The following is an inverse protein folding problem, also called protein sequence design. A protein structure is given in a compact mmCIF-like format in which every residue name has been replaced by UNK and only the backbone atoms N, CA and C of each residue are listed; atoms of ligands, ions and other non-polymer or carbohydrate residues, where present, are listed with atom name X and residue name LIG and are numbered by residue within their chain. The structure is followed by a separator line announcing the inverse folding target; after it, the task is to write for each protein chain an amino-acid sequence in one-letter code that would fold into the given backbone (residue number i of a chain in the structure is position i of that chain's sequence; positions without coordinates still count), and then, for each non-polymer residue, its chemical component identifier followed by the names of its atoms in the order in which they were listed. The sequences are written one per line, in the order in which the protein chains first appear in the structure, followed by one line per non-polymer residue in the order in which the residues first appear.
data_IF_194959516820
#
_entry.id   IF_194959516820
#
_cell.length_a   1.000
_cell.length_b   1.000
_cell.length_c   1.000
_cell.angle_alpha   90.00
_cell.angle_beta   90.00
_cell.angle_gamma   90.00
#
_symmetry.space_group_name_H-M   'P 1'
#
loop_
_entity.id
_entity.type
_entity.pdbx_description
1 polymer ?
#
# COMPACT_ATOMS: atom_id res chain seq x y z
N UNK A 1 -13.69 -7.22 -15.05
CA UNK A 1 -13.84 -7.97 -13.96
C UNK A 1 -13.01 -7.72 -12.76
N UNK A 2 -13.92 -6.82 -11.60
CA UNK A 2 -12.98 -5.93 -10.55
C UNK A 2 -12.98 -7.18 -9.51
N UNK A 3 -10.91 -7.41 -9.26
CA UNK A 3 -11.09 -8.54 -7.92
C UNK A 3 -9.66 -8.84 -8.19
N UNK A 4 -9.23 -10.12 -7.60
CA UNK A 4 -7.67 -10.78 -7.82
C UNK A 4 -8.07 -11.52 -8.97
N UNK A 5 -7.39 -11.70 -10.20
CA UNK A 5 -7.61 -12.39 -10.73
C UNK A 5 -6.36 -13.35 -11.07
N UNK A 6 -5.59 -13.19 -10.10
CA UNK A 6 -4.30 -14.58 -9.53
C UNK A 6 -4.22 -14.44 -7.97
N UNK A 7 -5.34 -14.79 -7.67
CA UNK A 7 -5.79 -15.14 -6.48
C UNK A 7 -4.98 -16.39 -5.62
N UNK A 8 -4.74 -17.45 -6.40
CA UNK A 8 -4.19 -18.60 -6.10
C UNK A 8 -3.64 -19.23 -7.36
N UNK A 9 -2.45 -18.54 -8.04
CA UNK A 9 -2.10 -18.88 -9.31
C UNK A 9 -1.00 -20.72 -9.28
N UNK A 10 -1.26 -21.30 -10.05
CA UNK A 10 -0.43 -22.59 -10.26
C UNK A 10 1.05 -22.26 -10.27
N UNK A 11 2.05 -22.97 -9.78
CA UNK A 11 3.24 -22.91 -10.29
C UNK A 11 3.79 -22.84 -11.96
N UNK A 12 5.11 -22.08 -11.72
CA UNK A 12 5.52 -21.97 -13.12
C UNK A 12 5.95 -23.47 -13.82
N UNK A 13 5.14 -23.35 -14.97
CA UNK A 13 5.63 -24.43 -16.17
C UNK A 13 7.01 -25.61 -15.54
N UNK A 14 7.81 -24.32 -15.37
CA UNK A 14 9.07 -24.86 -15.63
C UNK A 14 9.91 -24.94 -13.86
N UNK A 15 8.90 -24.86 -12.71
CA UNK A 15 9.45 -25.16 -11.62
C UNK A 15 8.39 -26.04 -11.15
N UNK A 16 9.08 -26.60 -9.38
CA UNK A 16 8.74 -27.19 -8.60
C UNK A 16 8.00 -27.24 -7.35
N UNK A 17 7.63 -27.42 -6.07
CA UNK A 17 7.45 -26.87 -5.06
C UNK A 17 9.25 -26.81 -4.64
N UNK A 18 10.08 -27.49 -4.27
CA UNK A 18 11.39 -27.33 -4.13
C UNK A 18 12.04 -26.28 -4.65
N UNK A 19 11.73 -26.07 -6.06
CA UNK A 19 12.61 -24.90 -6.21
C UNK A 19 12.03 -23.39 -6.69
N UNK A 20 10.94 -23.62 -6.30
CA UNK A 20 10.33 -22.25 -5.57
C UNK A 20 10.72 -21.93 -3.85
N UNK A 21 10.29 -23.04 -3.08
CA UNK A 21 11.23 -22.91 -2.06
C UNK A 21 12.63 -22.46 -1.95
N UNK A 22 13.41 -22.81 -2.58
CA UNK A 22 15.03 -22.28 -2.82
C UNK A 22 14.97 -21.05 -3.04
N UNK A 23 14.15 -20.62 -4.78
CA UNK A 23 14.03 -19.49 -4.70
C UNK A 23 13.86 -18.48 -3.87
N UNK A 24 13.05 -18.80 -3.01
CA UNK A 24 12.15 -17.91 -1.55
C UNK A 24 13.03 -17.61 -0.62
N UNK A 25 14.13 -18.70 -0.31
CA UNK A 25 15.26 -18.98 0.31
C UNK A 25 16.36 -17.48 -0.25
N UNK A 26 16.63 -17.75 -1.06
CA UNK A 26 17.75 -16.74 -2.16
C UNK A 26 16.88 -15.17 -1.81
N UNK A 27 15.58 -15.13 -1.60
CA UNK A 27 15.14 -13.81 -1.53
C UNK A 27 15.72 -12.71 0.27
N UNK A 28 14.91 -14.09 0.89
CA UNK A 28 15.77 -14.15 2.01
C UNK A 28 17.07 -13.88 2.41
N UNK A 29 18.13 -14.40 1.89
CA UNK A 29 19.33 -14.46 2.01
C UNK A 29 20.02 -13.00 1.63
N UNK A 30 19.27 -12.58 0.27
CA UNK A 30 19.43 -11.31 -0.81
C UNK A 30 19.02 -10.17 0.38
N UNK A 31 18.24 -10.16 1.13
CA UNK A 31 17.57 -9.61 1.94
C UNK A 31 18.14 -9.11 3.34
N UNK A 32 18.66 -10.40 3.91
CA UNK A 32 19.83 -10.82 5.23
C UNK A 32 20.97 -9.77 5.00
N UNK A 33 21.27 -9.66 3.67
CA UNK A 33 22.78 -9.10 2.83
C UNK A 33 22.78 -7.90 2.55
N UNK A 34 21.44 -7.29 1.78
CA UNK A 34 21.36 -5.93 1.18
C UNK A 34 20.56 -5.16 2.07
N UNK A 35 19.64 -5.71 2.88
CA UNK A 35 18.14 -5.05 3.37
C UNK A 35 17.31 -4.66 2.29
N UNK A 36 16.65 -3.77 2.18
CA UNK A 36 15.80 -3.16 1.18
C UNK A 36 16.48 -2.82 0.34
N UNK A 37 17.76 -2.67 0.29
CA UNK A 37 18.06 -2.06 -1.15
C UNK A 37 18.84 -3.13 -2.06
N UNK A 38 18.49 -4.38 -1.66
CA UNK A 38 18.91 -5.53 -2.64
C UNK A 38 17.02 -5.48 -3.51
N UNK A 39 16.44 -4.46 -3.40
CA UNK A 39 15.38 -4.75 -3.79
C UNK A 39 15.98 -4.45 -5.37
N UNK A 40 16.90 -3.43 -5.51
CA UNK A 40 17.09 -2.65 -7.17
C UNK A 40 17.80 -3.60 -8.02
N UNK A 41 17.75 -5.06 -7.63
CA UNK A 41 18.80 -6.04 -8.15
C UNK A 41 17.65 -6.81 -8.97
N UNK A 42 17.90 -6.75 -10.39
CA UNK A 42 17.67 -8.02 -11.71
C UNK A 42 16.85 -8.35 -11.19
N UNK A 43 17.84 -9.73 -10.46
CA UNK A 43 17.33 -10.97 -9.72
C UNK A 43 16.30 -10.61 -8.73
N UNK A 44 15.67 -9.99 -7.55
CA UNK A 44 14.76 -9.93 -7.03
C UNK A 44 13.77 -9.79 -7.48
N UNK A 45 13.61 -9.18 -8.64
CA UNK A 45 12.55 -8.89 -9.38
C UNK A 45 12.25 -10.42 -9.87
N UNK A 46 13.19 -11.15 -10.75
CA UNK A 46 12.70 -12.37 -10.99
C UNK A 46 12.39 -13.26 -10.23
N UNK A 47 12.76 -13.13 -8.91
CA UNK A 47 12.80 -14.35 -8.28
C UNK A 47 11.00 -14.06 -7.53
N UNK A 48 10.93 -12.78 -7.06
CA UNK A 48 9.97 -12.19 -6.47
C UNK A 48 8.50 -12.66 -7.91
N UNK A 49 8.83 -12.25 -8.60
CA UNK A 49 7.62 -12.74 -10.06
C UNK A 49 7.31 -14.44 -9.97
N UNK A 50 8.77 -15.43 -9.83
CA UNK A 50 8.27 -16.63 -9.85
C UNK A 50 8.39 -17.46 -8.52
N UNK A 51 8.39 -16.81 -7.20
CA UNK A 51 7.88 -17.50 -6.52
C UNK A 51 6.59 -16.90 -6.19
N UNK A 52 5.93 -15.73 -6.77
CA UNK A 52 4.84 -15.16 -6.73
C UNK A 52 3.64 -16.27 -6.10
N UNK A 53 3.53 -17.58 -7.18
CA UNK A 53 2.54 -18.65 -6.39
C UNK A 53 2.73 -19.22 -5.04
N UNK A 54 3.82 -19.40 -4.39
CA UNK A 54 4.57 -19.48 -2.85
C UNK A 54 4.22 -18.16 -2.41
N UNK A 55 3.85 -17.40 -2.41
CA UNK A 55 4.01 -16.08 -1.87
C UNK A 55 1.91 -16.41 -1.65
N UNK A 56 1.26 -16.30 -2.60
CA UNK A 56 0.02 -16.38 -2.55
C UNK A 56 -0.82 -17.36 -1.69
N UNK A 57 -0.18 -18.84 -1.42
CA UNK A 57 -0.39 -19.61 -0.93
C UNK A 57 0.30 -19.09 0.38
N UNK A 58 1.34 -18.46 0.55
CA UNK A 58 1.61 -18.38 2.10
C UNK A 58 0.78 -17.54 3.29
N UNK A 59 -0.14 -16.17 2.29
CA UNK A 59 -0.63 -15.27 2.34
C UNK A 59 -1.90 -15.49 2.59
N UNK A 60 -2.18 -16.71 1.66
CA UNK A 60 -3.77 -17.10 2.20
C UNK A 60 -3.87 -18.69 2.77
N UNK A 61 -2.77 -18.54 3.87
CA UNK A 61 -3.11 -19.69 4.34
C UNK A 61 -3.95 -19.62 5.42
N UNK A 62 -4.39 -20.80 5.83
CA UNK A 62 -5.78 -20.63 7.41
C UNK A 62 -4.90 -21.47 8.11
N UNK A 63 -4.54 -20.94 9.22
CA UNK A 63 -5.47 -19.76 9.97
C UNK A 63 -3.94 -18.41 8.99
N UNK A 64 -4.96 -17.86 9.25
CA UNK A 64 -4.16 -16.23 8.40
C UNK A 64 -2.79 -16.08 9.35
N UNK A 65 -2.06 -16.01 8.28
CA UNK A 65 -0.19 -15.81 9.23
C UNK A 65 0.44 -14.35 9.66
N UNK A 66 0.70 -14.09 10.71
CA UNK A 66 0.96 -12.99 11.27
C UNK A 66 1.87 -12.19 9.94
N UNK A 67 1.70 -10.66 10.43
CA UNK A 67 2.33 -9.74 8.94
C UNK A 67 3.84 -10.08 9.47
N UNK A 68 4.15 -10.03 10.67
CA UNK A 68 5.48 -10.53 11.15
C UNK A 68 6.52 -11.66 10.41
N UNK A 69 5.32 -12.87 10.40
CA UNK A 69 5.87 -14.17 9.75
C UNK A 69 5.74 -13.81 8.54
N UNK A 70 4.99 -13.03 7.24
CA UNK A 70 4.75 -12.97 6.41
C UNK A 70 6.19 -12.18 5.71
N UNK A 71 6.67 -10.65 6.58
CA UNK A 71 7.51 -9.99 6.50
C UNK A 71 8.99 -10.32 6.77
N UNK A 72 8.85 -11.71 7.53
CA UNK A 72 10.18 -12.73 7.55
C UNK A 72 10.09 -13.34 6.65
N UNK A 73 8.90 -14.16 5.78
CA UNK A 73 9.38 -15.23 4.78
C UNK A 73 9.57 -14.43 3.63
N UNK A 74 9.33 -13.50 3.62
CA UNK A 74 9.06 -12.46 2.14
C UNK A 74 9.11 -10.81 2.27
N UNK A 75 10.56 -10.68 2.71
CA UNK A 75 10.53 -9.46 3.00
C UNK A 75 10.42 -8.08 2.21
N UNK A 76 11.07 -8.23 0.89
CA UNK A 76 10.04 -7.43 -0.54
C UNK A 76 8.87 -7.47 -0.81
N UNK A 77 7.96 -8.06 0.06
CA UNK A 77 6.61 -7.63 -0.28
C UNK A 77 6.25 -6.37 1.01
N UNK A 78 7.14 -5.98 1.43
CA UNK A 78 6.96 -4.94 2.31
C UNK A 78 7.96 -3.96 2.18
N UNK A 79 8.30 -3.78 0.84
CA UNK A 79 8.45 -2.37 0.31
C UNK A 79 8.07 -2.02 -0.91
N UNK A 80 8.24 -0.68 -1.26
CA UNK A 80 6.72 -0.07 -2.07
C UNK A 80 6.82 -0.52 -3.28
N UNK A 81 7.86 -1.24 -3.77
CA UNK A 81 7.97 -1.49 -5.43
C UNK A 81 7.24 -2.96 -5.63
N UNK A 82 8.39 -3.75 -3.99
CA UNK A 82 7.26 -5.17 -3.78
C UNK A 82 5.94 -5.27 -3.90
N UNK A 83 5.28 -4.61 -3.14
CA UNK A 83 3.85 -4.62 -2.80
C UNK A 83 3.60 -3.84 -4.55
N UNK A 84 3.44 -2.78 -4.58
CA UNK A 84 2.65 -2.77 -6.13
C UNK A 84 2.69 -3.69 -7.12
N UNK A 85 4.10 -4.29 -7.66
CA UNK A 85 4.32 -5.29 -8.44
C UNK A 85 3.72 -6.54 -8.20
N UNK A 86 2.91 -6.76 -6.67
CA UNK A 86 2.70 -8.08 -5.85
C UNK A 86 0.91 -7.40 -6.28
N UNK A 87 0.64 -6.26 -6.61
CA UNK A 87 -0.95 -5.81 -6.56
C UNK A 87 -0.87 -5.93 -7.81
N UNK A 88 -0.27 -5.15 -8.87
CA UNK A 88 -0.25 -5.45 -10.16
C UNK A 88 -0.55 -6.61 -10.97
N UNK A 89 0.34 -7.90 -10.02
CA UNK A 89 0.50 -9.47 -10.60
C UNK A 89 -0.95 -9.75 -10.13
N UNK A 90 -1.69 -9.35 -9.18
CA UNK A 90 -2.65 -9.61 -8.27
C UNK A 90 -4.13 -9.19 -9.16
N UNK A 91 -4.25 -8.17 -9.71
CA UNK A 91 -5.37 -7.87 -10.23
C UNK A 91 -5.45 -7.09 -11.44
N UNK A 92 -3.91 -7.62 -12.28
CA UNK A 92 -3.96 -7.21 -13.29
C UNK A 92 -3.54 -5.51 -13.65
N UNK A 93 -3.71 -4.67 -12.09
CA UNK A 93 -3.77 -3.14 -12.77
C UNK A 93 -2.60 -2.77 -12.07
N UNK A 94 -2.06 -2.00 -13.09
CA UNK A 94 -0.94 -1.18 -12.35
C UNK A 94 -1.23 0.22 -11.68
N UNK A 95 -1.66 0.01 -10.18
CA UNK A 95 -2.53 1.17 -9.04
C UNK A 95 -1.77 2.31 -9.38
N UNK A 96 -0.43 2.64 -9.45
CA UNK A 96 0.18 3.89 -9.52
C UNK A 96 -0.32 4.25 -11.09
N UNK A 97 0.38 3.78 -12.02
CA UNK A 97 -0.66 4.38 -13.57
C UNK A 97 -1.66 4.86 -13.62
N UNK A 98 -2.25 3.76 -12.96
CA UNK A 98 -3.98 3.63 -13.11
C UNK A 98 -4.24 5.27 -12.21
N UNK A 99 -3.84 5.56 -11.38
CA UNK A 99 -3.73 7.13 -10.28
C UNK A 99 -3.32 7.95 -11.26
N UNK A 100 -2.21 8.17 -11.23
CA UNK A 100 -1.58 8.87 -12.34
C UNK A 100 -2.44 9.35 -13.63
N UNK A 101 -2.72 8.38 -14.50
CA UNK A 101 -3.16 8.33 -15.68
C UNK A 101 -5.08 9.43 -15.44
N UNK A 102 -5.55 8.97 -14.06
CA UNK A 102 -6.64 9.36 -13.66
C UNK A 102 -7.12 10.71 -13.45
N UNK A 103 -5.46 11.03 -12.45
CA UNK A 103 -5.68 12.90 -11.81
C UNK A 103 -5.36 13.16 -13.64
N UNK A 104 -4.35 12.59 -14.34
CA UNK A 104 -4.11 13.58 -15.63
C UNK A 104 -5.02 13.88 -16.02
N UNK A 105 -6.19 12.68 -16.16
CA UNK A 105 -7.46 12.76 -17.13
C UNK A 105 -8.71 13.89 -16.45
N UNK A 106 -8.34 13.71 -15.24
CA UNK A 106 -9.79 14.22 -14.64
C UNK A 106 -9.41 15.17 -13.75
N UNK A 107 -8.39 15.08 -13.21
CA UNK A 107 -7.73 16.07 -11.27
C UNK A 107 -8.56 17.75 -11.92
N UNK A 108 -8.24 18.16 -12.81
CA UNK A 108 -8.15 19.70 -13.39
C UNK A 108 -9.97 19.99 -12.99
N UNK A 109 -10.84 19.01 -14.10
CA UNK A 109 -12.30 19.04 -13.96
C UNK A 109 -12.68 18.89 -12.36
N UNK A 110 -11.97 17.82 -11.52
CA UNK A 110 -12.26 17.48 -10.39
C UNK A 110 -12.24 19.19 -9.11
N UNK A 111 -11.26 19.45 -9.50
CA UNK A 111 -10.54 20.91 -8.16
C UNK A 111 -11.87 21.97 -9.65
N UNK A 112 -12.12 22.18 -10.38
CA UNK A 112 -12.74 23.01 -11.00
C UNK A 112 -14.43 22.69 -10.46
N UNK A 113 -14.46 21.56 -10.74
CA UNK A 113 -16.14 21.27 -9.75
C UNK A 113 -16.24 21.80 -8.55
N UNK A 114 -14.86 21.25 -7.79
CA UNK A 114 -15.25 21.52 -6.37
C UNK A 114 -15.36 23.27 -6.21
N UNK A 115 -14.22 23.84 -7.31
CA UNK A 115 -14.18 25.25 -6.93
C UNK A 115 -15.99 25.87 -7.34
N UNK A 116 -15.96 25.61 -7.64
CA UNK A 116 -17.56 25.70 -8.90
C UNK A 116 -19.15 25.83 -8.02
N UNK A 117 -18.99 24.50 -7.77
CA UNK A 117 -20.56 23.88 -7.25
C UNK A 117 -20.49 23.28 -6.10
N UNK A 118 -19.05 22.83 -5.03
CA UNK A 118 -19.26 22.64 -3.75
C UNK A 118 -18.82 23.99 -3.14
N UNK A 119 -20.01 24.53 -1.88
CA UNK A 119 -19.62 25.66 -0.80
C UNK A 119 -19.60 25.43 0.72
N UNK A 120 -19.23 23.85 0.71
CA UNK A 120 -18.93 23.36 2.10
C UNK A 120 -17.90 23.93 2.68
N UNK A 121 -17.97 24.40 3.91
CA UNK A 121 -16.62 25.31 4.74
C UNK A 121 -15.44 24.24 4.71
N UNK A 122 -15.34 22.73 5.12
CA UNK A 122 -14.08 22.16 5.06
C UNK A 122 -13.74 22.61 3.36
N UNK A 123 -14.26 21.84 2.35
CA UNK A 123 -13.92 22.83 0.69
C UNK A 123 -13.38 23.47 0.73
N UNK A 124 -14.31 24.52 0.88
CA UNK A 124 -13.61 25.51 0.82
C UNK A 124 -12.41 26.33 1.60
N UNK A 125 -11.78 25.79 2.93
CA UNK A 125 -11.17 25.88 3.72
C UNK A 125 -9.65 25.12 2.44
N UNK A 126 -9.28 23.89 1.96
CA UNK A 126 -9.06 23.32 1.30
C UNK A 126 -8.61 23.81 0.10
N UNK A 127 -9.70 24.59 -0.18
CA UNK A 127 -8.97 25.29 -1.91
C UNK A 127 -8.69 26.57 -1.64
N UNK A 128 -8.55 26.91 -0.25
CA UNK A 128 -8.17 29.04 0.12
C UNK A 128 -6.74 28.49 0.58
N UNK A 129 -6.37 27.12 1.29
CA UNK A 129 -4.74 27.18 1.70
C UNK A 129 -3.63 27.47 0.41
N UNK A 130 -2.61 27.74 0.85
CA UNK A 130 -1.85 28.28 -0.39
C UNK A 130 -1.35 26.89 -1.66
N UNK A 131 -1.40 27.38 -2.83
CA UNK A 131 -1.08 26.27 -3.72
C UNK A 131 -0.44 25.22 -3.52
N UNK A 132 -0.54 24.20 -3.36
CA UNK A 132 0.09 22.99 -3.09
C UNK A 132 0.23 22.29 -5.13
N UNK A 133 1.53 22.15 -5.10
CA UNK A 133 1.75 21.95 -6.51
C UNK A 133 1.21 20.62 -6.97
N UNK A 134 1.17 19.50 -6.00
CA UNK A 134 0.69 18.44 -6.35
C UNK A 134 -0.96 18.63 -6.24
N UNK A 135 -1.22 18.64 -7.59
CA UNK A 135 -2.75 18.43 -8.30
C UNK A 135 -3.43 16.82 -7.45
N UNK A 136 -2.51 15.69 -7.65
CA UNK A 136 -3.09 14.38 -6.48
C UNK A 136 -3.12 14.68 -5.10
N UNK A 137 -2.66 15.07 -4.42
CA UNK A 137 -2.71 15.47 -3.28
C UNK A 137 -4.15 16.36 -2.95
N UNK A 138 -4.12 17.73 -3.69
CA UNK A 138 -5.31 18.12 -3.85
C UNK A 138 -6.65 17.69 -4.26
N UNK A 139 -6.44 16.76 -5.13
CA UNK A 139 -7.66 16.02 -5.90
C UNK A 139 -7.73 14.63 -4.29
N UNK A 140 -7.44 14.52 -3.59
CA UNK A 140 -7.57 13.13 -2.57
C UNK A 140 -7.99 13.99 -1.49
N UNK A 141 -7.65 15.00 -1.11
CA UNK A 141 -8.42 16.07 -0.03
C UNK A 141 -9.67 16.80 -0.40
N UNK A 142 -9.68 17.08 -1.38
CA UNK A 142 -11.36 17.59 -1.94
C UNK A 142 -12.43 16.33 -1.86
N UNK A 143 -11.91 15.26 -2.52
CA UNK A 143 -12.70 14.07 -2.33
C UNK A 143 -12.96 13.64 -0.78
N UNK A 144 -12.02 13.57 -0.13
CA UNK A 144 -11.96 12.87 1.30
C UNK A 144 -13.17 14.15 2.09
N UNK A 145 -12.84 14.67 2.00
CA UNK A 145 -13.74 16.29 2.71
C UNK A 145 -14.99 16.15 1.63
N UNK A 146 -15.22 16.34 0.51
CA UNK A 146 -16.51 15.85 0.29
C UNK A 146 -17.23 14.65 0.46
N UNK A 147 -17.03 13.69 0.54
CA UNK A 147 -17.34 12.40 0.95
C UNK A 147 -17.45 12.15 2.71
N UNK A 148 -17.08 13.15 3.27
CA UNK A 148 -16.81 13.48 4.81
C UNK A 148 -15.74 12.09 5.51
N UNK A 149 -15.11 11.70 4.52
CA UNK A 149 -14.02 10.63 5.26
C UNK A 149 -13.26 11.39 5.98
N UNK A 150 -13.48 11.27 7.09
CA UNK A 150 -11.90 11.55 8.15
C UNK A 150 -10.59 11.16 7.63
N UNK A 151 -9.40 11.83 7.78
CA UNK A 151 -8.61 10.85 7.70
C UNK A 151 -8.31 10.15 8.85
N UNK A 152 -8.57 9.76 9.81
CA UNK A 152 -8.74 9.20 11.16
C UNK A 152 -9.56 7.95 10.69
N UNK A 153 -10.24 7.50 9.68
CA UNK A 153 -10.65 6.63 9.10
C UNK A 153 -9.80 5.67 7.89
N UNK A 154 -8.65 6.17 8.07
CA UNK A 154 -7.52 5.55 7.43
C UNK A 154 -6.97 5.31 8.07
N UNK A 155 -6.12 6.79 8.67
CA UNK A 155 -4.90 6.73 9.60
C UNK A 155 -5.22 6.35 11.35
N UNK A 156 -4.63 6.35 12.06
CA UNK A 156 -4.42 6.45 13.60
C UNK A 156 -2.82 7.19 13.70
N UNK A 157 -3.32 7.80 14.26
CA UNK A 157 -1.98 8.11 14.75
C UNK A 157 -1.66 7.56 16.17
N UNK A 158 -0.25 7.81 16.43
CA UNK A 158 0.02 7.23 17.90
C UNK A 158 1.18 8.34 18.28
N UNK A 159 1.77 7.84 19.75
CA UNK A 159 2.65 8.70 20.17
C UNK A 159 3.73 7.80 19.51
N UNK A 160 5.33 9.21 19.33
CA UNK A 160 6.25 8.80 18.32
C UNK A 160 7.19 7.68 18.74
N UNK A 161 7.04 7.38 20.18
CA UNK A 161 7.65 6.26 20.53
C UNK A 161 6.98 4.98 20.89
N UNK A 162 5.68 5.30 20.80
CA UNK A 162 4.81 4.04 21.05
C UNK A 162 5.29 2.50 20.05
N UNK A 163 4.87 1.56 21.13
CA UNK A 163 5.20 0.15 20.44
C UNK A 163 4.10 -0.79 19.98
N UNK A 164 4.56 -1.70 19.15
CA UNK A 164 2.97 -2.16 18.32
C UNK A 164 2.51 -2.61 20.34
N UNK A 165 3.12 -2.99 21.11
CA UNK A 165 2.03 -3.32 22.03
C UNK A 165 1.91 -2.13 22.78
N UNK A 166 2.29 -1.15 22.94
CA UNK A 166 1.95 -0.15 23.24
C UNK A 166 0.49 0.67 22.85
N UNK A 167 0.55 0.48 21.18
CA UNK A 167 -0.76 0.48 20.74
C UNK A 167 -2.07 -0.71 20.41
N UNK A 168 -1.51 -1.62 20.83
CA UNK A 168 -2.59 -2.55 21.10
C UNK A 168 -3.51 -2.47 22.04
N UNK A 169 -2.58 -2.08 23.28
CA UNK A 169 -3.75 -1.59 24.64
C UNK A 169 -3.97 -0.19 24.91
N UNK A 170 -3.70 0.62 24.39
CA UNK A 170 -4.13 2.30 24.25
C UNK A 170 -5.17 2.52 23.18
N UNK A 171 -5.06 1.91 22.13
CA UNK A 171 -5.63 2.04 20.76
C UNK A 171 -6.75 1.22 20.62
N UNK A 172 -8.70 0.94 20.62
CA UNK A 172 -9.35 0.88 20.40
C UNK A 172 -9.38 0.63 19.01
N UNK A 173 -8.87 -0.48 18.29
CA UNK A 173 -8.83 -1.17 16.97
C UNK A 173 -10.09 -1.27 16.42
N UNK A 174 -10.15 -0.44 15.23
CA UNK A 174 -11.47 -0.75 14.79
C UNK A 174 -11.50 -1.97 13.86
N UNK A 175 -12.72 -2.91 13.70
CA UNK A 175 -12.88 -4.06 12.95
C UNK A 175 -12.54 -3.82 11.62
N UNK A 176 -12.10 -2.41 10.92
CA UNK A 176 -11.88 -2.33 9.31
C UNK A 176 -10.38 -1.42 9.64
N UNK A 177 -9.42 -2.43 8.55
CA UNK A 177 -8.00 -2.33 8.19
C UNK A 177 -8.21 -0.29 8.43
N UNK A 178 -7.02 -0.08 9.27
CA UNK A 178 -6.06 1.06 9.38
C UNK A 178 -4.39 1.15 9.62
N UNK A 179 -4.23 2.29 8.85
CA UNK A 179 -2.52 2.51 8.67
C UNK A 179 -2.25 3.25 10.61
N UNK A 180 -1.28 2.53 10.69
CA UNK A 180 -1.05 3.17 12.67
C UNK A 180 0.05 3.76 11.88
N UNK A 181 0.81 5.17 12.11
CA UNK A 181 1.36 5.90 12.13
C UNK A 181 2.03 6.67 13.55
N UNK A 182 3.28 6.28 14.23
CA UNK A 182 3.87 6.75 15.10
C UNK A 182 4.25 7.97 14.53
N UNK A 183 3.93 9.51 15.35
CA UNK A 183 3.93 10.95 14.85
C UNK A 183 3.41 11.69 15.61
N UNK A 184 3.26 12.52 16.34
CA UNK A 184 2.52 13.49 16.49
C UNK A 184 2.07 14.04 14.88
N UNK A 185 1.02 15.13 14.84
CA UNK A 185 0.46 15.68 13.90
C UNK A 185 1.21 17.25 14.19
N UNK A 186 3.07 17.15 13.81
CA UNK A 186 3.04 18.95 13.61
C UNK A 186 2.23 19.50 12.89
N UNK A 187 1.59 20.15 13.84
CA UNK A 187 0.09 21.36 13.29
C UNK A 187 0.50 21.70 11.73
N UNK A 188 -0.25 21.37 11.12
CA UNK A 188 -0.99 22.17 10.01
C UNK A 188 -1.25 23.74 10.63
N UNK A 189 0.11 24.27 10.27
CA UNK A 189 0.23 25.53 11.01
C UNK A 189 -0.34 26.21 9.29
#
# INVERSE_FOLDING_TARGET
MYGCTRFQPELPPEETDDTVEEKRLRLQSTHSKYGIHGEDRPEVTDLMNTTFSLQRKHINRIPAPSLADLQTSWPYLFTLRGIFSHFELLTDVAILRALELSIEECGNAIVEYFRTKVKTANVQTILAQEETDDLTFLVVQLLMAHFKESPDGLILTTDEFATAADVETSLSLPASPRLILSGNEQKLS
#
